data_IF_196851915858
#
_entry.id   IF_196851915858
#
_cell.length_a   1.000
_cell.length_b   1.000
_cell.length_c   1.000
_cell.angle_alpha   90.00
_cell.angle_beta   90.00
_cell.angle_gamma   90.00
#
_symmetry.space_group_name_H-M   'P 1'
#
loop_
_entity.id
_entity.type
_entity.pdbx_description
1 polymer ?
#
# COMPACT_ATOMS: atom_id res chain seq x y z
N UNK A 1 9.33 11.97 26.70
CA UNK A 1 8.97 10.94 25.56
C UNK A 1 8.02 11.62 24.38
N UNK A 2 7.34 12.09 24.77
CA UNK A 2 6.43 12.91 23.65
C UNK A 2 7.10 13.05 22.93
N UNK A 3 8.12 14.41 22.57
CA UNK A 3 9.01 14.50 21.71
C UNK A 3 9.78 13.44 20.85
N UNK A 4 10.42 12.82 21.44
CA UNK A 4 11.26 11.43 20.82
C UNK A 4 10.08 10.59 19.90
N UNK A 5 8.74 10.44 20.27
CA UNK A 5 8.15 9.99 19.46
C UNK A 5 7.22 10.81 18.56
N UNK A 6 6.90 11.32 18.33
CA UNK A 6 7.02 12.30 17.35
C UNK A 6 7.75 13.27 16.17
N UNK A 7 9.58 12.98 16.75
CA UNK A 7 10.45 13.00 15.73
C UNK A 7 10.25 11.85 14.68
N UNK A 8 10.41 10.65 15.53
CA UNK A 8 9.93 9.40 15.21
C UNK A 8 8.40 9.30 13.66
N UNK A 9 7.71 9.58 14.33
CA UNK A 9 6.49 10.05 13.25
C UNK A 9 6.76 11.13 12.25
N UNK A 10 7.19 12.41 12.36
CA UNK A 10 7.46 12.98 11.32
C UNK A 10 8.40 12.61 10.43
N UNK A 11 9.60 11.71 10.75
CA UNK A 11 10.36 11.31 10.05
C UNK A 11 9.95 10.01 9.20
N UNK A 12 9.05 9.34 9.96
CA UNK A 12 8.35 8.34 8.71
C UNK A 12 7.26 9.19 7.64
N UNK A 13 5.95 10.02 8.55
CA UNK A 13 5.18 11.02 7.68
C UNK A 13 6.70 11.87 6.36
N UNK A 14 7.84 11.91 6.48
CA UNK A 14 8.68 12.86 5.59
C UNK A 14 8.64 12.04 4.65
N UNK A 15 9.12 10.68 5.23
CA UNK A 15 9.74 9.60 3.99
C UNK A 15 8.32 8.97 3.26
N UNK A 16 7.31 9.23 3.50
CA UNK A 16 6.09 9.28 2.83
C UNK A 16 5.83 10.28 1.71
N UNK A 17 6.79 11.53 1.88
CA UNK A 17 6.27 12.41 1.13
C UNK A 17 5.25 13.39 1.76
N UNK A 18 4.69 13.38 2.64
CA UNK A 18 3.36 14.11 3.52
C UNK A 18 3.94 15.13 3.84
N UNK A 19 2.98 16.43 2.92
CA UNK A 19 2.97 17.85 2.45
C UNK A 19 1.63 18.62 3.64
N UNK A 20 0.92 17.71 3.78
CA UNK A 20 -0.56 17.82 4.69
C UNK A 20 0.07 18.67 5.93
N UNK A 21 1.32 19.35 6.41
CA UNK A 21 1.91 20.04 7.74
C UNK A 21 0.86 21.44 7.72
N UNK A 22 0.55 21.71 6.51
CA UNK A 22 -0.36 22.98 6.43
C UNK A 22 -1.96 23.11 7.28
N UNK A 23 -2.24 21.45 7.34
CA UNK A 23 -3.40 21.68 8.07
C UNK A 23 -3.43 20.85 9.49
N UNK A 24 -2.03 20.55 9.25
CA UNK A 24 -1.97 19.89 10.51
C UNK A 24 -0.85 20.23 11.43
N UNK A 25 -0.83 21.60 12.50
CA UNK A 25 0.09 21.78 13.52
C UNK A 25 0.90 21.25 14.34
N UNK A 26 2.11 21.67 14.95
CA UNK A 26 2.42 20.61 15.98
C UNK A 26 1.65 20.73 17.27
N UNK A 27 1.23 21.99 17.17
CA UNK A 27 0.44 21.78 18.50
C UNK A 27 -0.81 20.99 18.30
N UNK A 28 -1.55 20.98 16.95
CA UNK A 28 -2.88 19.84 17.07
C UNK A 28 -2.13 18.58 18.03
N UNK A 29 -0.76 18.33 17.24
CA UNK A 29 -0.38 16.68 17.40
C UNK A 29 0.16 17.03 19.07
N UNK A 30 0.67 17.77 19.55
CA UNK A 30 0.64 18.01 21.18
C UNK A 30 -0.24 17.51 21.69
N UNK A 31 -1.71 18.62 21.20
CA UNK A 31 -2.63 18.91 22.00
C UNK A 31 -3.62 17.49 21.80
N UNK A 32 -2.94 16.18 21.00
CA UNK A 32 -3.74 15.30 20.88
C UNK A 32 -5.33 15.00 20.09
N UNK A 33 -4.86 16.52 19.64
CA UNK A 33 -6.75 16.90 18.52
C UNK A 33 -6.84 15.68 17.79
N UNK A 34 -7.71 14.62 17.88
CA UNK A 34 -8.01 13.59 17.15
C UNK A 34 -8.08 13.43 15.72
N UNK A 35 -8.69 14.55 15.37
CA UNK A 35 -8.30 14.50 13.52
C UNK A 35 -7.35 15.04 13.06
N UNK A 36 -6.47 15.32 13.52
CA UNK A 36 -4.82 15.29 13.15
C UNK A 36 -4.37 14.21 12.94
N UNK A 37 -4.78 12.81 13.80
CA UNK A 37 -4.58 11.55 13.75
C UNK A 37 -4.64 10.85 12.53
N UNK A 38 -6.22 11.27 12.58
CA UNK A 38 -7.08 10.49 11.02
C UNK A 38 -6.46 10.93 10.14
N UNK A 39 -6.38 12.56 10.05
CA UNK A 39 -5.40 12.76 8.83
C UNK A 39 -4.14 12.05 8.54
N UNK A 40 -3.59 12.09 9.25
CA UNK A 40 -1.79 11.13 9.59
C UNK A 40 -2.10 9.98 9.18
N UNK A 41 -3.37 9.02 9.75
CA UNK A 41 -3.93 7.45 9.37
C UNK A 41 -4.03 7.48 8.18
N UNK A 42 -5.44 8.37 7.47
CA UNK A 42 -5.79 8.58 5.88
C UNK A 42 -3.99 8.96 5.07
N UNK A 43 -3.23 9.34 5.53
CA UNK A 43 -2.07 9.67 4.54
C UNK A 43 -1.36 8.58 4.24
N UNK A 44 -1.51 7.65 5.93
CA UNK A 44 -0.04 6.58 5.89
C UNK A 44 -1.01 5.79 4.72
N UNK A 45 -1.92 5.45 4.85
CA UNK A 45 -2.57 4.91 4.19
C UNK A 45 -2.83 4.84 2.54
N UNK A 46 -2.85 6.10 2.26
CA UNK A 46 -2.67 6.53 0.77
C UNK A 46 -1.21 6.29 0.01
N UNK A 47 -0.41 6.62 0.75
CA UNK A 47 1.01 5.94 0.48
C UNK A 47 1.36 4.36 0.21
N UNK A 48 0.64 4.01 0.91
CA UNK A 48 1.07 2.51 0.37
C UNK A 48 -0.67 1.80 -0.45
N UNK A 49 -0.90 2.10 -1.53
CA UNK A 49 -2.54 1.82 -1.45
C UNK A 49 -2.50 0.96 -2.40
N UNK A 50 -1.62 -0.47 -2.73
CA UNK A 50 -1.67 -1.58 -2.97
C UNK A 50 -1.90 -2.58 -2.03
N UNK A 51 -0.91 -1.99 -0.99
CA UNK A 51 -1.25 -2.78 0.44
C UNK A 51 -2.70 -2.36 1.23
N UNK A 52 -3.13 -1.28 1.27
CA UNK A 52 -4.17 -0.69 1.76
C UNK A 52 -5.41 -1.36 1.41
N UNK A 53 -5.22 -1.50 -0.42
CA UNK A 53 -6.70 -2.44 -1.33
C UNK A 53 -6.22 -3.98 -0.45
N UNK A 54 -5.16 -4.95 -0.59
CA UNK A 54 -4.98 -5.46 -0.17
C UNK A 54 -5.71 -6.24 1.42
N UNK A 55 -5.45 -5.12 2.05
CA UNK A 55 -5.99 -5.15 3.08
C UNK A 55 -7.87 -4.85 3.79
N UNK A 56 -8.23 -4.01 2.42
CA UNK A 56 -9.60 -3.69 2.52
C UNK A 56 -10.16 -4.83 1.91
N UNK A 57 -9.52 -5.76 1.30
CA UNK A 57 -10.17 -7.22 0.20
C UNK A 57 -9.91 -7.98 1.55
N UNK A 58 -9.26 -8.58 2.41
CA UNK A 58 -8.88 -9.02 3.43
C UNK A 58 -9.97 -8.88 4.58
N UNK A 59 -10.27 -7.48 4.63
CA UNK A 59 -11.17 -6.65 5.44
C UNK A 59 -12.18 -5.91 5.52
N UNK A 60 -13.39 -6.37 4.81
CA UNK A 60 -14.39 -5.17 4.54
C UNK A 60 -15.39 -4.44 5.49
N UNK A 61 -14.82 -4.61 6.75
CA UNK A 61 -15.08 -3.71 7.75
C UNK A 61 -14.48 -2.55 8.07
N UNK A 62 -12.89 -2.29 7.22
CA UNK A 62 -11.68 -1.12 7.04
C UNK A 62 -12.16 -0.32 5.90
N UNK A 63 -12.75 0.73 6.75
CA UNK A 63 -13.06 2.00 6.40
C UNK A 63 -12.41 2.93 6.18
N UNK A 64 -12.02 3.74 5.46
CA UNK A 64 -10.77 5.07 5.34
C UNK A 64 -11.12 5.92 5.13
N UNK A 65 -12.92 6.35 4.08
CA UNK A 65 -13.23 7.62 3.97
C UNK A 65 -14.10 7.72 5.09
N UNK A 66 -14.45 6.95 5.91
CA UNK A 66 -15.21 7.56 7.00
C UNK A 66 -14.69 8.54 8.13
N UNK A 67 -15.64 9.29 8.58
CA UNK A 67 -15.59 9.98 9.93
C UNK A 67 -14.49 9.75 10.66
N UNK A 68 -13.81 10.60 11.60
CA UNK A 68 -12.43 10.58 12.06
C UNK A 68 -12.57 8.79 13.08
N UNK A 69 -13.84 9.01 13.96
CA UNK A 69 -13.35 8.06 15.08
C UNK A 69 -14.23 6.65 14.05
N UNK A 70 -14.65 6.42 13.28
CA UNK A 70 -14.75 5.69 12.63
C UNK A 70 -13.16 5.02 11.75
N UNK A 71 -12.68 5.60 11.26
CA UNK A 71 -11.11 5.13 10.93
C UNK A 71 -10.51 4.89 11.74
N UNK A 72 -10.57 5.56 12.75
CA UNK A 72 -9.79 5.42 13.99
C UNK A 72 -9.92 3.64 15.00
N UNK A 73 -11.43 3.53 14.72
CA UNK A 73 -11.43 2.34 15.38
C UNK A 73 -11.06 1.13 14.44
N UNK A 74 -11.49 1.85 12.97
CA UNK A 74 -11.35 0.44 12.02
C UNK A 74 -9.75 -0.04 11.88
N UNK A 75 -8.13 1.09 11.79
CA UNK A 75 -7.13 1.12 11.94
C UNK A 75 -6.94 0.74 13.50
N UNK A 76 -7.66 0.85 14.80
CA UNK A 76 -6.93 0.27 15.84
C UNK A 76 -7.38 -1.22 15.94
N UNK A 77 -8.63 -1.68 15.08
CA UNK A 77 -9.25 -3.61 15.03
C UNK A 77 -8.20 -4.01 13.90
N UNK A 78 -7.32 -3.07 13.11
CA UNK A 78 -6.63 -3.59 12.00
C UNK A 78 -5.30 -4.16 12.54
N UNK A 79 -4.80 -3.20 13.50
CA UNK A 79 -3.23 -3.05 13.89
C UNK A 79 -3.59 -4.17 15.13
N UNK A 80 -4.39 -4.24 15.87
CA UNK A 80 -4.98 -5.77 16.81
C UNK A 80 -4.95 -7.07 16.12
N UNK A 81 -5.04 -7.28 14.71
CA UNK A 81 -5.26 -8.53 13.98
C UNK A 81 -3.92 -8.68 13.21
N UNK A 82 -3.28 -7.87 12.79
CA UNK A 82 -2.08 -7.31 11.97
C UNK A 82 -1.03 -7.45 12.79
N UNK A 83 -1.20 -6.16 13.46
CA UNK A 83 -0.10 -5.81 14.38
C UNK A 83 0.58 -6.31 14.86
N UNK A 84 2.42 -5.72 15.38
CA UNK A 84 3.16 -6.54 15.87
C UNK A 84 3.19 -6.01 17.51
N UNK A 85 2.51 -5.04 17.72
CA UNK A 85 2.66 -4.45 19.39
C UNK A 85 1.19 -4.39 19.67
N UNK A 86 1.06 -4.50 21.37
CA UNK A 86 -0.37 -4.45 21.71
C UNK A 86 -0.66 -2.63 21.51
N UNK A 87 -1.90 -2.44 21.05
CA UNK A 87 -2.14 -1.42 20.96
C UNK A 87 -2.62 -0.99 22.52
N UNK A 88 -2.70 0.21 23.14
CA UNK A 88 -2.93 0.46 24.83
C UNK A 88 -4.41 1.60 24.42
N UNK A 89 -4.80 1.99 23.39
CA UNK A 89 -5.77 2.79 23.10
C UNK A 89 -6.81 1.66 22.59
N UNK A 90 -8.27 2.18 23.43
CA UNK A 90 -9.40 2.17 22.64
C UNK A 90 -10.18 3.14 22.06
N UNK A 91 -10.78 2.87 20.98
CA UNK A 91 -11.71 3.40 19.72
C UNK A 91 -12.34 4.54 20.40
N UNK A 92 -12.94 4.22 21.20
CA UNK A 92 -13.86 5.01 22.27
C UNK A 92 -12.92 6.39 23.16
N UNK A 93 -11.01 5.94 23.14
CA UNK A 93 -10.80 7.10 23.91
C UNK A 93 -9.86 7.52 22.98
N UNK A 94 -10.14 7.11 21.63
CA UNK A 94 -9.80 8.07 20.50
C UNK A 94 -10.26 9.62 20.38
N UNK A 95 -11.24 9.96 20.61
CA UNK A 95 -12.05 11.21 20.83
C UNK A 95 -10.85 11.91 22.00
N UNK A 96 -10.34 11.53 23.35
CA UNK A 96 -10.03 12.33 23.90
C UNK A 96 -8.32 12.87 23.61
N UNK A 97 -8.35 14.39 23.86
CA UNK A 97 -7.03 14.73 24.00
C UNK A 97 -5.91 14.30 24.33
N UNK A 98 -5.95 13.66 26.34
CA UNK A 98 -4.72 13.39 26.72
C UNK A 98 -4.53 12.44 26.35
N UNK A 99 -4.56 11.35 24.98
CA UNK A 99 -4.10 10.33 24.31
C UNK A 99 -2.90 10.79 23.36
N UNK A 100 -2.43 11.77 23.34
CA UNK A 100 -1.75 12.22 21.95
C UNK A 100 -0.71 11.17 21.98
N UNK A 101 0.21 10.67 22.45
CA UNK A 101 1.45 9.75 23.11
C UNK A 101 0.95 8.64 22.20
N UNK A 102 -0.29 7.90 22.67
CA UNK A 102 -0.96 6.54 22.31
C UNK A 102 -1.29 6.67 20.59
N UNK A 103 -1.77 7.86 20.31
CA UNK A 103 -2.41 8.55 19.31
C UNK A 103 -1.01 8.13 17.94
N UNK A 104 -0.03 8.98 18.23
CA UNK A 104 0.96 8.84 17.57
C UNK A 104 1.60 7.47 17.79
N UNK A 105 1.86 6.38 18.67
CA UNK A 105 2.29 5.41 18.78
C UNK A 105 1.02 4.63 17.22
N UNK A 106 -0.07 4.46 17.23
CA UNK A 106 -0.87 3.88 16.41
C UNK A 106 -0.44 4.17 14.67
N UNK A 107 -0.17 5.66 14.49
CA UNK A 107 0.39 5.81 13.46
C UNK A 107 1.63 5.34 13.02
N UNK A 108 2.37 5.41 14.03
CA UNK A 108 3.95 4.14 13.53
C UNK A 108 3.73 3.35 13.51
N UNK A 109 2.83 2.37 14.51
CA UNK A 109 2.66 1.08 13.98
C UNK A 109 1.83 0.74 12.48
N UNK A 110 0.90 1.34 12.30
CA UNK A 110 0.15 1.60 11.30
C UNK A 110 1.50 1.72 9.91
N UNK A 111 2.51 2.51 10.07
CA UNK A 111 3.36 2.94 9.04
C UNK A 111 4.28 1.54 9.31
N UNK A 112 4.32 0.95 10.58
CA UNK A 112 5.76 -0.11 10.16
C UNK A 112 4.50 -1.19 10.17
N UNK A 113 3.25 -1.34 9.99
CA UNK A 113 2.89 -2.82 9.06
C UNK A 113 2.43 -2.36 7.87
N UNK A 114 2.22 -1.30 6.84
CA UNK A 114 2.25 -1.43 5.99
C UNK A 114 3.59 -1.49 4.80
N UNK A 115 4.06 -0.78 5.70
CA UNK A 115 5.72 -1.02 5.47
C UNK A 115 6.66 -2.53 4.76
N UNK A 116 6.51 -3.20 6.64
CA UNK A 116 6.24 -4.47 6.04
C UNK A 116 5.72 -5.38 4.86
N UNK A 117 4.88 -5.00 4.58
CA UNK A 117 3.26 -5.63 4.07
C UNK A 117 4.36 -5.63 2.82
N UNK A 118 4.51 -4.03 2.32
CA UNK A 118 5.34 -3.62 1.12
C UNK A 118 6.34 -4.36 1.03
N UNK A 119 7.21 -4.37 1.91
CA UNK A 119 8.34 -5.28 1.53
C UNK A 119 8.00 -6.91 1.13
N UNK A 120 7.85 -7.67 2.13
CA UNK A 120 7.30 -8.81 1.56
C UNK A 120 6.65 -9.22 0.47
N UNK A 121 5.85 -7.95 -0.15
CA UNK A 121 5.32 -8.06 -1.45
C UNK A 121 6.45 -8.14 -2.42
N UNK A 122 7.49 -7.29 -2.28
CA UNK A 122 8.21 -7.05 -3.43
C UNK A 122 9.71 -7.94 -3.36
N UNK A 123 9.32 -8.81 -2.00
CA UNK A 123 10.38 -9.78 -1.89
C UNK A 123 9.99 -11.18 -2.60
N UNK A 124 8.85 -11.53 -2.30
CA UNK A 124 7.80 -12.79 -2.74
C UNK A 124 7.46 -11.87 -4.34
N UNK A 125 7.32 -11.03 -4.76
CA UNK A 125 7.32 -10.95 -6.20
C UNK A 125 8.29 -11.12 -7.08
N UNK A 126 9.64 -10.79 -6.33
CA UNK A 126 11.06 -10.93 -6.70
C UNK A 126 11.05 -12.21 -7.12
N UNK A 127 11.00 -12.84 -5.83
CA UNK A 127 11.28 -14.71 -6.08
C UNK A 127 10.36 -15.28 -6.96
N UNK A 128 8.77 -14.78 -7.47
CA UNK A 128 8.16 -15.51 -8.21
C UNK A 128 8.60 -15.10 -9.38
N UNK A 129 9.40 -13.91 -9.92
CA UNK A 129 9.70 -13.10 -11.36
C UNK A 129 10.50 -14.09 -11.42
N UNK A 130 11.69 -14.19 -10.49
CA UNK A 130 12.79 -15.20 -10.51
C UNK A 130 12.57 -16.67 -10.59
N UNK A 131 11.87 -17.12 -9.94
CA UNK A 131 11.28 -18.68 -10.07
C UNK A 131 10.04 -18.89 -11.89
N UNK A 132 9.39 -18.01 -11.80
CA UNK A 132 8.79 -17.74 -13.59
C UNK A 132 10.07 -17.72 -14.82
N UNK A 133 11.24 -16.91 -14.63
CA UNK A 133 12.45 -16.98 -15.11
C UNK A 133 13.09 -18.20 -15.41
N UNK A 134 13.51 -19.11 -14.45
CA UNK A 134 13.66 -20.58 -13.74
C UNK A 134 12.91 -20.77 -14.96
N UNK A 135 12.12 -21.38 -14.32
CA UNK A 135 10.66 -21.78 -14.89
C UNK A 135 10.79 -22.00 -16.59
N UNK A 136 10.91 -20.78 -17.04
CA UNK A 136 11.13 -20.38 -18.59
C UNK A 136 11.99 -20.61 -19.29
N UNK A 137 13.52 -20.66 -18.16
CA UNK A 137 14.81 -20.96 -18.49
C UNK A 137 14.71 -22.47 -18.59
N UNK A 138 13.92 -23.43 -17.93
CA UNK A 138 14.59 -24.93 -17.78
C UNK A 138 13.02 -25.31 -18.80
N UNK A 139 11.89 -24.65 -19.45
CA UNK A 139 11.15 -24.80 -20.48
C UNK A 139 11.14 -24.77 -22.31
N UNK A 140 12.83 -23.90 -21.86
CA UNK A 140 13.62 -24.02 -23.35
C UNK A 140 14.19 -25.18 -23.55
N UNK A 141 13.56 -25.91 -24.47
CA UNK A 141 14.77 -26.75 -24.98
C UNK A 141 16.36 -26.39 -25.55
N UNK A 142 17.00 -27.04 -24.95
CA UNK A 142 18.53 -26.73 -25.19
C UNK A 142 18.65 -27.04 -26.91
N UNK A 143 18.68 -25.36 -27.53
CA UNK A 143 19.00 -24.91 -28.99
C UNK A 143 20.34 -24.08 -28.85
N UNK A 144 21.49 -24.78 -29.74
CA UNK A 144 22.47 -24.13 -29.63
C UNK A 144 22.65 -22.54 -30.21
N UNK A 145 23.11 -21.55 -29.32
CA UNK A 145 23.07 -20.30 -29.96
C UNK A 145 23.48 -20.05 -30.92
N UNK A 146 22.57 -19.17 -31.76
CA UNK A 146 22.74 -18.05 -32.82
C UNK A 146 21.33 -17.60 -33.13
N UNK A 147 21.04 -16.68 -33.30
CA UNK A 147 20.09 -15.74 -33.94
C UNK A 147 18.66 -16.55 -34.44
N UNK A 148 17.62 -16.86 -33.65
CA UNK A 148 16.16 -16.38 -34.39
C UNK A 148 14.94 -16.68 -33.72
N UNK A 149 15.38 -17.02 -31.88
CA UNK A 149 14.24 -17.15 -31.20
C UNK A 149 13.51 -15.97 -31.39
N UNK A 150 14.34 -14.17 -31.01
CA UNK A 150 13.47 -13.44 -30.58
C UNK A 150 12.76 -12.51 -32.04
N UNK A 151 13.07 -13.32 -33.36
CA UNK A 151 12.75 -13.18 -34.93
C UNK A 151 11.38 -13.69 -35.02
N UNK A 152 10.82 -14.99 -34.40
CA UNK A 152 9.52 -16.07 -34.35
C UNK A 152 9.00 -15.76 -33.16
N UNK A 153 9.11 -14.88 -32.34
CA UNK A 153 8.29 -14.38 -30.98
C UNK A 153 7.75 -12.82 -31.80
N UNK A 154 8.71 -11.76 -32.29
CA UNK A 154 8.06 -11.10 -32.52
C UNK A 154 7.22 -10.80 -33.99
N UNK A 155 7.57 -11.91 -34.92
CA UNK A 155 6.56 -12.53 -35.76
C UNK A 155 4.92 -12.87 -35.62
N UNK A 156 5.37 -13.84 -34.34
CA UNK A 156 3.71 -14.71 -33.70
C UNK A 156 3.66 -13.03 -33.08
N UNK A 157 3.50 -12.13 -32.05
CA UNK A 157 3.16 -10.78 -31.83
C UNK A 157 2.92 -10.17 -32.39
N UNK A 158 3.01 -10.03 -34.02
CA UNK A 158 2.99 -9.23 -34.97
C UNK A 158 1.47 -9.69 -35.90
N UNK A 159 1.49 -11.19 -36.22
CA UNK A 159 0.66 -11.60 -36.70
C UNK A 159 -1.05 -11.63 -35.32
N UNK A 160 -0.35 -11.82 -34.31
CA UNK A 160 -1.77 -11.61 -33.60
C UNK A 160 -2.23 -9.92 -33.52
N UNK A 161 -1.19 -9.22 -33.34
CA UNK A 161 -1.55 -7.66 -33.37
C UNK A 161 -2.49 -7.31 -35.09
N UNK A 162 -2.09 -8.20 -36.31
CA UNK A 162 -2.82 -8.07 -37.58
C UNK A 162 -4.28 -8.52 -37.39
N UNK A 163 -3.82 -9.77 -36.46
CA UNK A 163 -5.66 -10.25 -36.30
C UNK A 163 -6.36 -9.41 -35.71
N UNK A 164 -5.88 -8.90 -34.69
CA UNK A 164 -6.71 -8.11 -33.90
C UNK A 164 -7.04 -6.57 -34.42
N UNK A 165 -6.06 -6.33 -35.75
CA UNK A 165 -6.46 -4.97 -36.23
C UNK A 165 -7.32 -5.14 -37.49
N UNK A 166 -7.65 -6.24 -38.29
CA UNK A 166 -8.41 -7.11 -39.39
C UNK A 166 -9.94 -6.77 -38.48
N UNK A 167 -10.16 -7.41 -37.34
CA UNK A 167 -11.03 -7.49 -36.35
C UNK A 167 -11.58 -6.14 -36.35
N UNK A 168 -10.89 -5.51 -36.20
CA UNK A 168 -11.33 -4.22 -35.58
C UNK A 168 -12.11 -3.38 -36.83
N UNK A 169 -11.34 -3.55 -37.79
CA UNK A 169 -11.48 -3.20 -39.23
C UNK A 169 -13.14 -3.34 -39.71
N UNK A 170 -13.14 -4.66 -39.62
CA UNK A 170 -14.53 -5.32 -40.00
C UNK A 170 -15.44 -4.77 -38.65
N UNK A 171 -15.53 -4.48 -37.91
CA UNK A 171 -16.23 -4.00 -37.04
C UNK A 171 -16.51 -2.14 -37.08
N UNK A 172 -15.39 -2.01 -38.21
CA UNK A 172 -16.52 -0.44 -38.81
C UNK A 172 -16.96 -0.48 -39.82
N UNK A 173 -16.79 -1.66 -40.49
CA UNK A 173 -17.94 -1.48 -42.06
C UNK A 173 -19.19 -2.23 -41.93
N UNK A 174 -19.94 -2.13 -40.77
CA UNK A 174 -21.17 -2.77 -40.49
C UNK A 174 -21.88 -1.90 -39.77
N UNK A 175 -21.61 -0.44 -39.66
CA UNK A 175 -22.44 0.89 -39.00
C UNK A 175 -22.52 1.42 -40.55
#
# INVERSE_FOLDING_TARGET
MLSATFSLLHRRLSSLGFDGWDAVTEEDVYSGAPHCYAELMRAILFSFPHDTAALMRKYPWLCIEGEDGALAHSVLRLLSLEGSRRIVIKATQFGEKKYAAAKMNVCIELFDLLSRLSWLRENTQGTRAAARRAALARAIPFYPAACDASAFFLKARLGELNGRRKALDHHLDRE
#
